data_IF_818616451669
#
_entry.id   IF_818616451669
#
_cell.length_a   1.000
_cell.length_b   1.000
_cell.length_c   1.000
_cell.angle_alpha   90.00
_cell.angle_beta   90.00
_cell.angle_gamma   90.00
#
_symmetry.space_group_name_H-M   'P 1'
#
loop_
_entity.id
_entity.type
_entity.pdbx_description
1 polymer ?
#
# COMPACT_ATOMS: atom_id res chain seq x y z
N UNK A 1 -18.17 4.89 -8.95
CA UNK A 1 -16.87 5.58 -9.19
C UNK A 1 -15.63 5.10 -8.26
N UNK A 2 -14.27 3.92 -8.85
CA UNK A 2 -13.98 3.22 -8.18
C UNK A 2 -12.79 3.68 -7.62
N UNK A 3 -12.02 3.83 -6.35
CA UNK A 3 -11.18 4.59 -6.03
C UNK A 3 -9.94 3.80 -5.46
N UNK A 4 -8.41 4.44 -6.10
CA UNK A 4 -7.45 4.16 -5.72
C UNK A 4 -6.20 5.01 -4.55
N UNK A 5 -6.39 4.57 -3.49
CA UNK A 5 -5.38 5.82 -2.78
C UNK A 5 -4.00 4.90 -2.66
N UNK A 6 -3.23 5.91 -2.56
CA UNK A 6 -2.00 5.94 -2.83
C UNK A 6 -1.18 6.63 -2.07
N UNK A 7 -0.53 6.25 -0.83
CA UNK A 7 -0.70 7.27 0.52
C UNK A 7 0.49 7.29 0.93
N UNK A 8 1.77 7.97 1.52
CA UNK A 8 2.41 8.44 2.71
C UNK A 8 2.09 9.11 3.77
N UNK A 9 3.21 9.00 4.61
CA UNK A 9 3.00 9.91 5.72
C UNK A 9 3.27 11.95 5.53
N UNK A 10 1.89 12.49 5.74
CA UNK A 10 2.45 13.58 5.30
C UNK A 10 2.24 15.14 5.95
N UNK A 11 1.85 14.40 7.53
CA UNK A 11 1.43 15.59 8.30
C UNK A 11 1.82 14.95 10.33
N UNK A 12 1.49 15.83 10.52
CA UNK A 12 1.56 16.13 12.12
C UNK A 12 1.23 15.14 13.02
N UNK A 13 -0.34 15.46 12.47
CA UNK A 13 -1.69 14.18 13.17
C UNK A 13 -2.05 13.78 11.97
N UNK A 14 -1.13 12.52 11.69
CA UNK A 14 -1.90 11.34 10.25
C UNK A 14 -2.83 10.64 10.53
N UNK A 15 -2.76 10.16 12.27
CA UNK A 15 -3.82 9.38 12.89
C UNK A 15 -5.14 10.17 12.33
N UNK A 16 -5.47 11.17 12.85
CA UNK A 16 -7.51 11.90 12.86
C UNK A 16 -7.17 11.90 10.88
N UNK A 17 -6.63 11.90 10.32
CA UNK A 17 -7.00 12.26 8.90
C UNK A 17 -7.31 10.97 8.27
N UNK A 18 -6.05 9.87 8.77
CA UNK A 18 -6.70 8.36 8.46
C UNK A 18 -7.94 7.54 8.84
N UNK A 19 -8.44 8.27 9.88
CA UNK A 19 -9.27 7.90 10.70
C UNK A 19 -10.44 8.16 9.71
N UNK A 20 -10.50 9.22 9.44
CA UNK A 20 -11.73 9.82 8.89
C UNK A 20 -11.73 8.85 7.21
N UNK A 21 -10.47 8.76 6.52
CA UNK A 21 -10.74 7.73 5.11
C UNK A 21 -10.99 6.54 5.54
N UNK A 22 -10.30 6.25 6.77
CA UNK A 22 -10.93 4.17 7.08
C UNK A 22 -12.50 4.44 7.32
N UNK A 23 -13.51 5.28 7.51
CA UNK A 23 -14.68 5.47 7.33
C UNK A 23 -15.20 5.06 5.75
N UNK A 24 -14.36 5.73 5.62
CA UNK A 24 -15.08 5.80 4.12
C UNK A 24 -14.49 4.55 3.35
N UNK A 25 -13.47 4.09 3.43
CA UNK A 25 -13.09 3.24 3.27
C UNK A 25 -13.83 1.88 3.29
N UNK A 26 -14.55 1.64 4.92
CA UNK A 26 -14.75 0.76 5.05
C UNK A 26 -16.56 0.71 4.84
N UNK A 27 -17.24 1.71 4.20
CA UNK A 27 -18.62 2.14 3.90
C UNK A 27 -18.59 2.14 2.48
N UNK A 28 -17.13 1.71 1.65
CA UNK A 28 -17.24 2.03 0.34
C UNK A 28 -16.96 0.81 -0.19
N UNK A 29 -17.70 -0.03 -0.88
CA UNK A 29 -17.86 -1.47 -1.66
C UNK A 29 -17.05 -1.78 -2.72
N UNK A 30 -16.21 -0.36 -3.38
CA UNK A 30 -15.65 0.15 -4.42
C UNK A 30 -14.21 0.69 -4.40
N UNK A 31 -13.29 0.46 -2.74
CA UNK A 31 -12.22 1.51 -2.67
C UNK A 31 -11.32 0.52 -2.48
N UNK A 32 -9.98 0.29 -3.10
CA UNK A 32 -8.96 -0.13 -2.99
C UNK A 32 -7.82 0.90 -2.37
N UNK A 33 -6.96 0.70 -1.37
CA UNK A 33 -5.96 1.32 -1.05
C UNK A 33 -4.65 0.89 -1.40
N UNK A 34 -3.71 1.62 -2.00
CA UNK A 34 -2.17 1.21 -2.17
C UNK A 34 -1.35 1.80 -1.24
N UNK A 35 -0.49 1.34 0.02
CA UNK A 35 0.26 2.18 0.66
C UNK A 35 1.66 1.87 0.26
N UNK A 36 2.13 2.31 0.22
CA UNK A 36 3.27 2.54 -0.23
C UNK A 36 4.50 2.88 0.98
N UNK A 37 3.84 2.69 2.22
CA UNK A 37 4.42 2.90 3.71
C UNK A 37 4.44 1.37 4.07
N UNK A 38 5.62 1.41 4.96
CA UNK A 38 5.99 -0.14 5.43
C UNK A 38 4.95 -0.20 6.56
N UNK A 39 4.63 0.77 7.58
CA UNK A 39 4.24 0.60 8.38
C UNK A 39 2.72 0.51 8.93
N UNK A 40 1.55 0.29 9.62
CA UNK A 40 0.40 -0.11 9.95
C UNK A 40 -0.43 0.98 10.03
N UNK A 41 -0.59 1.90 9.65
CA UNK A 41 -2.13 2.99 9.57
C UNK A 41 -2.98 2.72 9.21
N UNK A 42 -2.69 2.57 7.97
CA UNK A 42 -3.88 2.53 7.11
C UNK A 42 -5.29 0.84 7.98
N UNK A 43 -4.32 0.08 8.37
CA UNK A 43 -4.88 -1.54 8.64
C UNK A 43 -4.96 -0.78 10.39
N UNK A 44 -4.80 -0.22 10.95
CA UNK A 44 -4.98 0.26 12.51
C UNK A 44 -6.03 1.26 12.20
N UNK A 45 -6.36 2.49 11.62
CA UNK A 45 -7.58 3.31 11.42
C UNK A 45 -8.77 2.23 10.74
N UNK A 46 -8.44 1.39 9.91
CA UNK A 46 -9.29 0.58 9.30
C UNK A 46 -10.03 -0.33 10.20
N UNK A 47 -9.15 -1.31 11.09
CA UNK A 47 -9.77 -1.86 12.62
C UNK A 47 -10.77 -0.90 13.47
N UNK A 48 -9.61 0.35 14.05
CA UNK A 48 -10.59 1.10 14.93
C UNK A 48 -11.63 1.26 14.62
N UNK A 49 -12.22 1.47 13.05
CA UNK A 49 -13.50 2.22 12.76
C UNK A 49 -14.64 0.76 12.46
N UNK A 50 -13.94 -0.29 12.99
CA UNK A 50 -14.81 -1.64 11.96
C UNK A 50 -14.62 -2.59 11.13
N UNK A 51 -13.77 -1.85 10.42
CA UNK A 51 -14.00 -2.13 8.96
C UNK A 51 -12.81 -3.18 9.03
N UNK A 52 -13.35 -4.22 8.17
CA UNK A 52 -12.82 -5.73 8.18
C UNK A 52 -11.69 -4.96 6.46
N UNK A 53 -10.36 -5.66 6.46
CA UNK A 53 -9.30 -5.44 5.77
C UNK A 53 -8.52 -6.61 4.94
N UNK A 54 -7.92 -6.29 3.86
CA UNK A 54 -6.94 -7.60 3.60
C UNK A 54 -5.72 -7.41 2.86
N UNK A 55 -4.82 -7.80 2.72
CA UNK A 55 -3.80 -7.90 1.88
C UNK A 55 -3.81 -7.66 0.71
N UNK A 56 -4.56 -8.08 -0.02
CA UNK A 56 -5.23 -8.95 -1.40
C UNK A 56 -6.38 -9.15 -1.76
N UNK A 57 -6.54 -8.67 -3.27
CA UNK A 57 -8.13 -8.61 -3.70
C UNK A 57 -8.60 -9.89 -3.50
N UNK A 58 -7.91 -11.04 -3.18
CA UNK A 58 -8.82 -12.16 -3.08
C UNK A 58 -9.25 -12.70 -2.14
N UNK A 59 -9.53 -11.50 -0.82
CA UNK A 59 -10.18 -11.82 -0.08
C UNK A 59 -11.64 -10.67 0.33
N UNK A 60 -12.19 -11.00 1.31
CA UNK A 60 -13.34 -10.25 1.42
C UNK A 60 -12.50 -8.45 2.90
N UNK A 61 -13.19 -7.71 2.29
CA UNK A 61 -12.88 -6.75 3.06
C UNK A 61 -12.45 -5.34 2.44
N UNK A 62 -11.98 -4.32 2.80
CA UNK A 62 -11.18 -3.12 2.19
C UNK A 62 -9.89 -3.63 2.32
N UNK A 63 -9.25 -4.09 0.64
CA UNK A 63 -7.82 -4.30 0.49
C UNK A 63 -6.77 -3.15 0.65
N UNK A 64 -5.55 -3.46 1.13
CA UNK A 64 -4.79 -2.25 1.80
C UNK A 64 -3.73 -3.35 0.74
N UNK A 65 -3.04 -2.67 -0.39
CA UNK A 65 -2.24 -3.76 -1.51
C UNK A 65 -0.99 -2.85 -0.74
N UNK A 66 -0.10 -3.69 -0.48
CA UNK A 66 1.44 -3.15 0.07
C UNK A 66 2.79 -3.27 -1.03
N UNK A 67 2.80 -2.78 -2.01
CA UNK A 67 3.93 -3.60 -2.70
C UNK A 67 5.11 -3.42 -2.80
N UNK A 68 5.59 -2.39 -1.40
CA UNK A 68 6.76 -2.77 -0.90
C UNK A 68 7.02 -3.12 0.45
N UNK A 69 6.14 -4.21 0.78
CA UNK A 69 5.76 -5.18 1.51
C UNK A 69 5.62 -4.02 3.00
N UNK A 70 5.31 -5.12 4.10
CA UNK A 70 5.24 -4.10 5.36
C UNK A 70 5.94 -4.98 7.03
N UNK A 71 5.84 -3.70 8.23
CA UNK A 71 7.21 -4.19 8.88
C UNK A 71 6.32 -5.58 10.21
N UNK A 72 4.84 -5.52 9.82
CA UNK A 72 4.41 -7.34 10.14
C UNK A 72 4.49 -8.82 9.13
N UNK A 73 5.19 -8.30 8.37
CA UNK A 73 5.53 -9.16 7.13
C UNK A 73 6.76 -10.01 7.38
N UNK A 74 6.68 -11.56 7.35
CA UNK A 74 7.85 -11.98 6.93
C UNK A 74 7.86 -13.24 5.99
N UNK A 75 9.18 -13.29 5.92
CA UNK A 75 9.64 -14.52 4.70
C UNK A 75 9.79 -15.90 5.41
N UNK A 76 9.62 -16.22 6.83
CA UNK A 76 9.94 -17.28 7.06
C UNK A 76 9.25 -18.63 6.68
N UNK A 77 8.30 -18.46 5.70
CA UNK A 77 7.83 -19.79 4.74
C UNK A 77 8.64 -19.95 3.83
N UNK A 78 9.79 -19.26 3.55
CA UNK A 78 10.84 -19.16 2.76
C UNK A 78 12.12 -20.19 3.21
N UNK A 79 12.09 -20.42 4.44
CA UNK A 79 12.86 -20.65 5.47
C UNK A 79 12.46 -21.67 6.29
N UNK A 80 12.12 -23.16 6.01
CA UNK A 80 11.61 -24.25 6.24
C UNK A 80 11.71 -24.52 7.93
N UNK A 81 13.58 -24.55 7.81
CA UNK A 81 14.03 -24.22 9.31
C UNK A 81 13.72 -23.81 10.18
N UNK A 82 13.13 -22.63 10.17
CA UNK A 82 12.62 -21.48 11.14
C UNK A 82 11.42 -21.14 11.35
N UNK A 83 10.41 -22.37 10.78
CA UNK A 83 9.09 -21.85 10.66
C UNK A 83 8.00 -22.65 11.97
N UNK A 84 9.25 -22.98 13.18
CA UNK A 84 9.18 -23.39 14.33
C UNK A 84 8.24 -22.40 15.25
N UNK A 85 7.32 -21.96 15.51
CA UNK A 85 6.60 -20.66 16.26
C UNK A 85 5.57 -20.17 15.06
N UNK A 86 5.69 -20.00 13.60
CA UNK A 86 5.24 -19.09 12.51
C UNK A 86 3.78 -20.57 12.19
N UNK A 87 3.38 -21.43 12.73
CA UNK A 87 2.09 -22.54 12.76
C UNK A 87 0.80 -21.86 12.21
N UNK A 88 0.49 -20.49 13.08
CA UNK A 88 -0.37 -19.47 13.18
C UNK A 88 -0.52 -18.16 11.97
N UNK A 89 0.46 -18.14 11.20
CA UNK A 89 0.87 -17.07 10.10
C UNK A 89 0.04 -17.33 9.04
N UNK A 90 -0.25 -16.66 8.08
CA UNK A 90 -1.31 -16.84 7.04
C UNK A 90 -0.52 -16.30 5.94
N UNK A 91 -0.72 -16.53 4.61
CA UNK A 91 -0.11 -15.91 3.42
C UNK A 91 -0.77 -14.16 3.29
N UNK A 92 -0.32 -13.41 3.21
CA UNK A 92 -1.19 -11.94 2.63
C UNK A 92 -1.50 -12.12 0.89
N UNK A 93 -1.37 -13.22 0.64
CA UNK A 93 -1.79 -13.72 -0.88
C UNK A 93 -1.62 -15.15 -0.12
N UNK A 94 -2.94 -15.95 -0.82
CA UNK A 94 -3.28 -17.34 -0.60
C UNK A 94 -2.18 -18.16 -1.34
N UNK A 95 -1.65 -17.60 -2.47
CA UNK A 95 -0.58 -18.53 -3.29
C UNK A 95 1.30 -17.74 -2.99
N UNK A 96 1.09 -16.57 -1.89
CA UNK A 96 2.15 -16.05 -1.27
C UNK A 96 2.78 -16.69 -0.25
N UNK A 97 4.08 -16.98 -0.23
CA UNK A 97 5.16 -17.46 0.72
C UNK A 97 5.01 -16.57 2.19
N UNK A 98 5.11 -14.66 1.70
CA UNK A 98 5.03 -13.68 2.11
C UNK A 98 3.84 -13.91 3.53
N UNK A 99 3.83 -13.97 4.48
CA UNK A 99 3.30 -14.23 5.76
C UNK A 99 3.15 -12.63 6.76
N UNK A 100 1.91 -12.61 7.61
CA UNK A 100 1.75 -12.52 8.72
C UNK A 100 1.11 -13.18 9.92
N UNK A 101 1.10 -12.61 11.36
CA UNK A 101 0.37 -13.22 12.63
C UNK A 101 -1.02 -12.94 11.99
N UNK A 102 -1.92 -14.14 11.30
CA UNK A 102 -3.35 -13.76 11.62
C UNK A 102 -3.81 -13.77 13.01
N UNK A 103 -3.20 -13.81 13.98
CA UNK A 103 -3.92 -13.87 15.25
C UNK A 103 -3.74 -12.04 15.92
N UNK A 104 -2.70 -11.78 15.90
CA UNK A 104 -2.74 -10.11 16.13
C UNK A 104 -1.89 -9.84 14.13
N UNK A 105 -2.60 -9.53 13.66
CA UNK A 105 -2.35 -8.96 12.41
C UNK A 105 -1.30 -7.59 12.65
N UNK A 106 -2.11 -7.19 13.81
CA UNK A 106 -1.41 -5.23 13.67
C UNK A 106 0.08 -5.48 14.83
N UNK A 107 0.11 -6.74 15.26
CA UNK A 107 1.39 -6.79 15.59
C UNK A 107 2.94 -6.52 14.80
N UNK A 108 3.74 -5.71 15.53
CA UNK A 108 5.09 -6.21 14.45
C UNK A 108 5.94 -6.82 15.40
N UNK A 109 6.40 -8.43 14.69
CA UNK A 109 6.88 -9.52 15.11
C UNK A 109 8.11 -9.42 15.62
N UNK A 110 9.03 -8.23 14.55
CA UNK A 110 10.35 -8.07 14.76
C UNK A 110 10.71 -6.75 16.10
N UNK A 111 9.77 -6.29 16.26
CA UNK A 111 10.21 -5.14 17.41
C UNK A 111 11.10 -5.35 18.53
N UNK A 112 11.21 -6.49 18.69
CA UNK A 112 12.09 -7.14 19.77
C UNK A 112 13.73 -7.74 18.68
N UNK A 113 14.01 -7.57 17.69
CA UNK A 113 14.77 -7.89 16.94
C UNK A 113 14.94 -9.69 16.95
N UNK A 114 14.47 -10.30 17.00
CA UNK A 114 14.47 -11.80 17.48
C UNK A 114 14.71 -12.50 15.90
N UNK A 115 14.48 -12.04 14.64
CA UNK A 115 15.43 -12.05 13.49
C UNK A 115 14.85 -11.18 12.21
N UNK A 116 15.66 -9.79 12.21
CA UNK A 116 15.43 -8.92 11.22
C UNK A 116 15.51 -8.93 9.83
N UNK A 117 16.31 -10.66 9.61
CA UNK A 117 16.16 -10.99 8.10
C UNK A 117 15.39 -11.75 7.67
N UNK A 118 14.25 -11.95 8.46
CA UNK A 118 13.05 -12.60 8.18
C UNK A 118 11.97 -11.65 7.61
N UNK A 119 12.21 -10.03 8.30
CA UNK A 119 11.42 -8.99 7.92
C UNK A 119 10.95 -8.75 6.32
N UNK A 120 10.19 -9.12 6.21
CA UNK A 120 9.87 -8.82 4.35
C UNK A 120 9.09 -6.79 3.74
N UNK A 121 10.29 -6.27 3.93
CA UNK A 121 10.08 -5.07 3.58
C UNK A 121 10.75 -4.75 2.36
N UNK A 122 10.55 -4.72 0.96
CA UNK A 122 10.86 -4.47 -0.25
C UNK A 122 11.67 -2.70 -0.59
N UNK A 123 12.43 -2.13 -0.83
CA UNK A 123 13.18 -1.14 -1.10
C UNK A 123 12.39 -0.57 -2.14
N UNK A 124 12.19 0.86 -2.25
CA UNK A 124 11.37 1.01 -3.22
C UNK A 124 12.69 1.45 -4.36
N UNK A 125 12.43 1.04 -5.64
CA UNK A 125 13.65 0.96 -7.31
C UNK A 125 14.11 0.05 -7.10
N UNK A 126 13.42 -1.15 -6.24
CA UNK A 126 15.00 -2.45 -6.49
C UNK A 126 13.82 -3.21 -7.86
N UNK A 127 14.29 -3.42 -8.67
CA UNK A 127 13.67 -3.81 -9.94
C UNK A 127 13.85 -5.57 -10.31
N UNK A 128 14.93 -6.15 -9.74
CA UNK A 128 15.14 -7.20 -10.18
C UNK A 128 14.02 -7.90 -8.93
N UNK A 129 13.41 -7.19 -7.90
CA UNK A 129 12.68 -8.02 -6.35
C UNK A 129 11.19 -8.49 -7.65
N UNK A 130 10.80 -7.68 -8.72
CA UNK A 130 9.47 -8.02 -9.42
C UNK A 130 9.64 -9.19 -10.31
N UNK A 131 10.66 -9.16 -10.65
CA UNK A 131 10.72 -9.78 -11.99
C UNK A 131 11.66 -11.54 -11.14
N UNK A 132 11.96 -11.35 -10.78
CA UNK A 132 13.20 -12.56 -9.65
C UNK A 132 12.25 -13.21 -8.48
N UNK A 133 11.37 -12.16 -7.86
CA UNK A 133 10.70 -12.87 -6.86
C UNK A 133 9.29 -13.10 -6.78
N UNK A 134 8.84 -14.37 -6.81
CA UNK A 134 7.48 -14.41 -6.83
C UNK A 134 6.43 -14.07 -6.19
N UNK A 135 6.56 -13.52 -4.91
CA UNK A 135 5.74 -12.70 -3.82
C UNK A 135 5.66 -11.40 -4.43
N UNK A 136 6.47 -11.00 -4.81
CA UNK A 136 6.94 -9.28 -5.17
C UNK A 136 5.60 -9.38 -6.64
N UNK A 137 5.85 -9.89 -7.24
CA UNK A 137 5.38 -10.70 -8.97
C UNK A 137 3.41 -10.62 -8.23
N UNK A 138 3.27 -11.03 -7.31
CA UNK A 138 1.73 -11.24 -6.78
C UNK A 138 1.42 -9.74 -6.56
N UNK A 139 2.24 -9.12 -5.36
CA UNK A 139 2.13 -7.67 -4.55
C UNK A 139 1.43 -7.00 -5.91
N UNK A 140 2.13 -6.59 -6.87
CA UNK A 140 2.15 -5.69 -7.75
C UNK A 140 1.04 -6.11 -8.78
N UNK A 141 0.58 -7.82 -9.01
CA UNK A 141 -0.59 -7.99 -9.60
C UNK A 141 -1.69 -7.72 -8.95
N UNK A 142 -2.10 -7.57 -7.89
CA UNK A 142 -2.97 -6.98 -7.38
C UNK A 142 -3.38 -5.86 -7.48
N UNK A 143 -2.21 -4.48 -7.15
CA UNK A 143 -2.14 -3.40 -7.88
C UNK A 143 -2.22 -2.98 -9.19
N UNK A 144 -2.00 -3.42 -10.01
CA UNK A 144 -2.57 -3.44 -10.98
C UNK A 144 -3.59 -3.64 -11.92
N UNK A 145 -3.93 -4.89 -10.72
CA UNK A 145 -5.76 -5.57 -10.94
C UNK A 145 -6.53 -4.10 -10.33
N UNK A 146 -6.11 -3.32 -9.40
CA UNK A 146 -7.19 -2.89 -8.56
C UNK A 146 -7.46 -1.58 -9.43
N UNK A 147 -5.82 -1.08 -9.71
CA UNK A 147 -5.85 -0.06 -11.03
C UNK A 147 -6.70 0.34 -12.48
N UNK A 148 -6.85 -0.90 -12.83
CA UNK A 148 -7.36 -1.67 -13.73
C UNK A 148 -9.14 -1.42 -14.36
N UNK A 149 -9.44 -1.72 -12.52
CA UNK A 149 -10.60 -1.69 -12.61
C UNK A 149 -11.26 -0.45 -11.88
N UNK A 150 -10.63 0.48 -12.02
CA UNK A 150 -10.80 1.64 -11.17
C UNK A 150 -11.06 3.22 -12.46
N UNK A 151 -11.58 4.05 -12.14
CA UNK A 151 -12.36 4.72 -12.25
C UNK A 151 -11.01 6.35 -12.60
N UNK A 152 -10.43 6.33 -10.94
CA UNK A 152 -9.78 7.51 -10.91
C UNK A 152 -9.14 6.79 -9.86
N UNK A 153 -7.51 7.54 -10.24
CA UNK A 153 -6.28 7.19 -9.11
C UNK A 153 -5.93 8.18 -8.41
N UNK A 154 -6.13 8.10 -7.16
CA UNK A 154 -6.22 9.51 -5.99
C UNK A 154 -4.37 9.07 -5.06
N UNK A 155 -3.43 9.75 -5.92
CA UNK A 155 -2.47 9.59 -5.21
C UNK A 155 -1.80 10.93 -3.65
N UNK A 156 -1.90 10.53 -2.67
CA UNK A 156 -1.26 11.27 -1.69
C UNK A 156 0.23 11.19 -0.76
N UNK A 157 0.30 12.40 -0.80
CA UNK A 157 1.85 12.81 -0.36
C UNK A 157 3.31 11.88 -0.80
N UNK A 158 2.51 10.57 -1.53
CA UNK A 158 4.04 9.72 -2.42
C UNK A 158 4.33 10.76 -3.18
N UNK A 159 5.40 11.02 -2.93
CA UNK A 159 6.50 11.71 -3.78
C UNK A 159 7.27 10.93 -5.16
N UNK A 160 6.60 9.71 -5.33
CA UNK A 160 7.07 9.29 -5.92
C UNK A 160 8.43 9.54 -6.71
N UNK A 161 9.72 8.90 -5.86
CA UNK A 161 11.22 9.73 -5.67
C UNK A 161 11.52 8.90 -7.20
N UNK A 162 12.61 9.92 -8.07
CA UNK A 162 13.43 9.53 -8.90
C UNK A 162 14.10 7.89 -8.67
N UNK A 163 14.18 7.26 -7.48
CA UNK A 163 14.75 5.92 -7.10
C UNK A 163 14.19 4.57 -7.50
N UNK A 164 12.84 5.62 -7.73
CA UNK A 164 11.45 4.11 -7.24
C UNK A 164 10.59 3.88 -8.82
N UNK A 165 11.59 3.71 -9.98
CA UNK A 165 11.58 3.40 -10.90
C UNK A 165 10.55 2.54 -11.29
N UNK A 166 10.66 1.38 -10.72
CA UNK A 166 9.57 0.20 -10.66
C UNK A 166 8.55 0.89 -10.48
N UNK A 167 8.30 1.58 -9.72
CA UNK A 167 6.71 1.87 -9.65
C UNK A 167 6.20 2.91 -10.42
N UNK A 168 7.08 3.76 -10.78
CA UNK A 168 6.75 4.91 -11.50
C UNK A 168 6.65 4.37 -13.05
N UNK A 169 7.00 3.02 -13.37
CA UNK A 169 7.09 2.50 -14.93
C UNK A 169 5.73 1.79 -14.52
N UNK A 170 5.35 1.37 -13.48
CA UNK A 170 3.89 0.29 -13.53
C UNK A 170 3.01 1.20 -13.29
N UNK A 171 3.40 2.17 -12.40
CA UNK A 171 1.83 3.29 -12.27
C UNK A 171 1.68 4.24 -13.35
N UNK A 172 2.79 4.51 -13.90
CA UNK A 172 2.20 5.11 -15.55
C UNK A 172 1.40 4.26 -16.51
N UNK A 173 1.91 3.27 -16.45
CA UNK A 173 0.90 2.13 -17.76
C UNK A 173 0.09 1.67 -16.70
N UNK A 174 0.05 1.84 -15.94
CA UNK A 174 -1.53 1.19 -15.22
C UNK A 174 -2.54 2.27 -15.35
N UNK A 175 -1.97 3.34 -14.85
CA UNK A 175 -2.87 4.89 -15.35
C UNK A 175 -3.32 5.24 -16.33
N UNK A 176 -3.22 4.84 -17.38
CA UNK A 176 -3.25 5.01 -18.65
C UNK A 176 -4.57 5.42 -19.22
N UNK A 177 -5.10 6.59 -19.50
CA UNK A 177 -6.57 6.40 -20.26
C UNK A 177 -7.24 6.99 -18.58
N UNK A 178 -6.70 6.74 -16.93
CA UNK A 178 -8.18 6.88 -15.84
C UNK A 178 -7.54 8.61 -15.86
N UNK A 179 -8.46 8.96 -14.55
CA UNK A 179 -8.01 10.18 -14.10
C UNK A 179 -6.99 10.00 -12.92
N UNK A 180 -5.76 10.77 -12.85
CA UNK A 180 -4.94 10.57 -12.05
C UNK A 180 -5.40 11.67 -11.40
N UNK A 181 -5.52 11.60 -9.93
CA UNK A 181 -5.77 13.00 -8.67
C UNK A 181 -4.49 13.19 -8.02
N UNK A 182 -3.67 13.95 -7.88
CA UNK A 182 -2.63 14.24 -7.09
C UNK A 182 -2.92 15.52 -5.93
N UNK A 183 -2.62 14.74 -4.81
CA UNK A 183 -2.35 15.97 -3.65
C UNK A 183 -0.98 15.58 -2.75
N UNK A 184 -0.11 17.19 -2.99
CA UNK A 184 0.95 16.87 -2.25
C UNK A 184 1.36 18.61 -1.97
N UNK A 185 1.41 18.44 -0.73
CA UNK A 185 2.26 20.40 -0.64
C UNK A 185 3.13 20.86 -1.45
N UNK A 186 4.25 19.74 -1.86
CA UNK A 186 5.21 20.22 -2.81
C UNK A 186 4.95 20.53 -3.85
N UNK A 187 5.29 21.65 -4.99
CA UNK A 187 5.30 21.97 -5.90
C UNK A 187 6.26 21.04 -6.66
N UNK A 188 7.23 20.90 -6.05
CA UNK A 188 8.56 19.38 -6.90
C UNK A 188 7.93 18.66 -7.45
N UNK A 189 7.15 17.99 -6.03
CA UNK A 189 5.79 16.38 -6.18
C UNK A 189 5.50 16.83 -6.97
N UNK A 190 3.98 17.75 -7.25
CA UNK A 190 3.58 18.10 -8.38
C UNK A 190 4.26 17.94 -10.14
N UNK A 191 5.14 18.37 -10.06
CA UNK A 191 5.44 19.05 -11.48
C UNK A 191 6.58 17.06 -11.73
N UNK A 192 6.69 16.53 -10.77
CA UNK A 192 7.35 15.16 -11.59
C UNK A 192 6.12 14.44 -11.75
N UNK A 193 5.00 14.48 -11.11
CA UNK A 193 3.45 13.48 -11.55
C UNK A 193 3.05 14.59 -12.97
N UNK A 194 2.99 15.35 -13.54
CA UNK A 194 3.18 16.00 -14.60
C UNK A 194 3.86 15.64 -15.16
N UNK A 195 4.77 15.38 -15.31
CA UNK A 195 5.99 14.19 -16.16
C UNK A 195 5.77 13.03 -16.17
N UNK A 196 5.02 12.20 -15.58
CA UNK A 196 5.01 10.93 -15.59
C UNK A 196 3.65 10.81 -15.85
N UNK A 197 2.76 11.58 -15.78
CA UNK A 197 0.79 11.63 -16.16
C UNK A 197 0.28 12.54 -16.68
N UNK A 198 0.15 12.27 -18.08
CA UNK A 198 0.13 13.26 -18.86
C UNK A 198 -1.69 14.18 -18.26
N UNK A 199 -2.51 13.34 -18.08
CA UNK A 199 -3.63 13.94 -17.97
C UNK A 199 -3.88 14.34 -16.56
N UNK A 200 -2.89 14.42 -15.22
CA UNK A 200 -3.36 14.34 -13.92
C UNK A 200 -3.66 16.04 -13.33
N UNK A 201 -4.75 15.20 -12.15
CA UNK A 201 -5.31 16.76 -12.08
C UNK A 201 -4.52 16.64 -10.52
N UNK A 202 -3.65 18.11 -10.54
CA UNK A 202 -2.57 18.45 -9.44
C UNK A 202 -3.28 19.31 -8.86
N UNK A 203 -2.88 19.13 -7.30
CA UNK A 203 -3.75 19.91 -6.00
C UNK A 203 -2.19 20.10 -4.74
N UNK A 204 -1.90 21.58 -5.05
CA UNK A 204 -1.01 21.73 -4.13
C UNK A 204 -1.66 21.98 -2.97
N UNK A 205 -1.76 20.97 -1.65
CA UNK A 205 -2.38 20.63 -0.79
C UNK A 205 -1.81 19.47 0.28
N UNK A 206 -2.00 19.79 1.69
CA UNK A 206 -1.47 18.86 2.86
C UNK A 206 -2.82 17.83 2.28
N UNK A 207 -2.53 16.63 3.23
CA UNK A 207 -3.23 15.23 3.25
C UNK A 207 -4.77 15.90 3.68
N UNK A 208 -4.44 16.38 4.87
CA UNK A 208 -5.90 17.24 6.14
C UNK A 208 -6.39 17.94 5.07
N UNK A 209 -6.44 18.30 4.04
CA UNK A 209 -6.89 19.69 2.87
C UNK A 209 -7.71 18.84 2.33
N UNK A 210 -7.67 17.31 1.89
CA UNK A 210 -8.36 16.50 0.63
C UNK A 210 -9.38 16.75 1.25
N UNK A 211 -10.54 16.69 0.18
CA UNK A 211 -12.04 16.14 0.08
C UNK A 211 -12.24 15.18 0.98
N UNK A 212 -10.80 14.00 1.01
CA UNK A 212 -11.28 12.79 1.43
C UNK A 212 -10.92 12.67 3.19
N UNK A 213 -9.93 13.47 3.59
CA UNK A 213 -9.76 13.72 5.02
C UNK A 213 -11.04 14.36 5.99
N UNK A 214 -11.85 14.86 5.60
CA UNK A 214 -13.11 15.30 6.28
C UNK A 214 -13.87 14.45 6.78
#
# INVERSE_FOLDING_TARGET
MRLIWCVTHANRHPEKIYLNCAKRWASASNCHVVSFNWDLLPETCLTRVGGAWSYTLAKQGTPILKPHGSVNWTSVKQHPELTSGYGGWVGVDPASTVSYDGSDPLANPFEQEINSDLRYCVYPGDPDAADTHPDVALLWRDVRQAISVSDRVVFIGYSLPDYDNYSADVLSHACSGKVVEVWDPSKHTLDRYAAIFANSELHEATFGQTPYAS
#
